data_IF_868993143920
#
_entry.id   IF_868993143920
#
_cell.length_a   1.000
_cell.length_b   1.000
_cell.length_c   1.000
_cell.angle_alpha   90.00
_cell.angle_beta   90.00
_cell.angle_gamma   90.00
#
_symmetry.space_group_name_H-M   'P 1'
#
loop_
_entity.id
_entity.type
_entity.pdbx_description
1 polymer ?
#
# COMPACT_ATOMS: atom_id res chain seq x y z
N UNK A 1 -62.20 -17.02 45.85
CA UNK A 1 -62.20 -17.07 44.80
C UNK A 1 -60.54 -17.50 44.92
N UNK A 2 -59.86 -18.70 44.37
CA UNK A 2 -58.15 -18.55 43.69
C UNK A 2 -58.08 -17.82 42.23
N UNK A 3 -56.91 -17.34 43.03
CA UNK A 3 -56.43 -16.72 41.48
C UNK A 3 -55.47 -17.69 41.03
N UNK A 4 -55.15 -17.64 40.00
CA UNK A 4 -54.69 -18.86 39.34
C UNK A 4 -53.68 -18.00 38.20
N UNK A 5 -52.65 -17.78 38.35
CA UNK A 5 -51.43 -17.10 38.33
C UNK A 5 -50.80 -18.75 37.26
N UNK A 6 -50.80 -18.31 35.98
CA UNK A 6 -50.32 -19.75 34.76
C UNK A 6 -49.24 -18.65 34.37
N UNK A 7 -48.32 -18.96 34.01
CA UNK A 7 -47.08 -18.52 34.20
C UNK A 7 -47.61 -18.36 31.92
N UNK A 8 -47.48 -16.47 31.46
CA UNK A 8 -47.65 -15.95 30.35
C UNK A 8 -46.59 -16.47 29.09
N UNK A 9 -46.85 -17.83 28.67
CA UNK A 9 -45.95 -18.01 27.61
C UNK A 9 -46.25 -16.65 26.67
N UNK A 10 -45.09 -16.55 25.97
CA UNK A 10 -44.92 -15.68 24.82
C UNK A 10 -45.96 -15.86 23.68
N UNK A 11 -46.29 -16.93 23.15
CA UNK A 11 -47.63 -17.09 22.08
C UNK A 11 -48.66 -16.67 23.00
N UNK A 12 -49.20 -16.42 24.17
CA UNK A 12 -50.60 -15.94 24.21
C UNK A 12 -50.43 -14.62 24.71
N UNK A 13 -49.26 -13.75 24.95
CA UNK A 13 -49.14 -12.55 24.86
C UNK A 13 -49.43 -12.22 23.23
N UNK A 14 -48.56 -12.50 22.28
CA UNK A 14 -48.33 -12.54 20.68
C UNK A 14 -49.91 -12.51 20.12
N UNK A 15 -50.90 -13.81 20.46
CA UNK A 15 -51.56 -13.83 20.42
C UNK A 15 -53.06 -12.83 20.92
N UNK A 16 -52.24 -12.44 22.15
CA UNK A 16 -53.69 -11.62 22.54
C UNK A 16 -53.52 -10.17 21.84
N UNK A 17 -52.38 -9.52 21.71
CA UNK A 17 -51.90 -8.45 21.03
C UNK A 17 -52.54 -8.29 19.70
N UNK A 18 -52.37 -9.53 18.69
CA UNK A 18 -53.08 -9.88 17.56
C UNK A 18 -54.59 -9.84 17.35
N UNK A 19 -54.96 -10.76 18.36
CA UNK A 19 -56.57 -9.75 18.64
C UNK A 19 -57.74 -8.99 18.85
N UNK A 20 -56.00 -7.83 19.60
CA UNK A 20 -57.02 -6.58 19.83
C UNK A 20 -56.44 -5.69 18.81
N UNK A 21 -55.85 -5.91 17.69
CA UNK A 21 -55.37 -5.33 16.17
C UNK A 21 -54.56 -4.08 16.66
N UNK A 22 -53.53 -4.39 17.61
CA UNK A 22 -52.34 -3.39 17.93
C UNK A 22 -51.12 -3.86 17.25
N UNK A 23 -51.08 -4.76 16.37
CA UNK A 23 -49.81 -5.23 15.68
C UNK A 23 -49.70 -4.73 14.29
N UNK A 24 -48.91 -3.06 14.66
CA UNK A 24 -48.72 -2.26 13.31
C UNK A 24 -47.45 -3.00 12.58
N UNK A 25 -47.83 -3.11 11.54
CA UNK A 25 -46.66 -3.41 10.61
C UNK A 25 -45.98 -2.26 9.94
N UNK A 26 -44.19 -2.77 10.26
CA UNK A 26 -43.55 -1.91 9.90
C UNK A 26 -43.23 -1.98 8.79
N UNK A 27 -43.08 -1.08 7.68
CA UNK A 27 -42.60 -1.40 6.32
C UNK A 27 -41.48 -1.71 6.17
N UNK A 28 -40.65 -3.35 5.80
CA UNK A 28 -39.54 -4.42 5.30
C UNK A 28 -38.51 -3.38 4.83
N UNK A 29 -39.05 -2.39 3.94
CA UNK A 29 -38.47 -1.44 3.28
C UNK A 29 -36.94 -0.51 3.55
N UNK A 30 -37.18 -0.19 5.04
CA UNK A 30 -36.36 0.66 6.34
C UNK A 30 -34.99 -0.41 6.65
N UNK A 31 -35.46 -1.56 6.82
CA UNK A 31 -34.73 -2.78 6.98
C UNK A 31 -33.80 -3.33 5.73
N UNK A 32 -34.34 -3.60 4.70
CA UNK A 32 -33.80 -3.97 3.64
C UNK A 32 -32.44 -2.67 3.11
N UNK A 33 -33.23 -1.66 2.91
CA UNK A 33 -31.94 -0.19 2.61
C UNK A 33 -30.99 0.21 3.84
N UNK A 34 -31.45 -0.09 4.70
CA UNK A 34 -30.46 0.00 6.00
C UNK A 34 -29.18 -1.20 5.85
N UNK A 35 -29.79 -2.21 5.54
CA UNK A 35 -28.74 -3.22 5.66
C UNK A 35 -27.86 -3.42 4.27
N UNK A 36 -28.47 -2.97 3.47
CA UNK A 36 -27.95 -2.69 1.95
C UNK A 36 -26.96 -1.58 1.60
N UNK A 37 -27.44 -0.48 2.73
CA UNK A 37 -26.40 0.34 2.48
C UNK A 37 -25.50 0.27 3.24
N UNK A 38 -25.39 -0.51 4.64
CA UNK A 38 -24.27 -1.15 5.36
C UNK A 38 -23.75 -1.95 4.77
N UNK A 39 -23.97 -3.13 3.79
CA UNK A 39 -22.71 -3.82 3.35
C UNK A 39 -22.51 -3.34 2.30
N UNK A 40 -22.92 -2.66 1.61
CA UNK A 40 -22.62 -1.87 0.23
C UNK A 40 -21.44 -1.09 0.43
N UNK A 41 -21.55 -0.31 2.05
CA UNK A 41 -20.21 0.44 1.99
C UNK A 41 -19.19 -0.01 2.53
N UNK A 42 -19.65 -1.61 3.41
CA UNK A 42 -18.74 -2.26 3.96
C UNK A 42 -17.63 -2.60 2.37
N UNK A 43 -18.16 -2.78 1.63
CA UNK A 43 -17.64 -3.47 0.29
C UNK A 43 -16.50 -2.45 -0.33
N UNK A 44 -17.18 -1.25 -0.70
CA UNK A 44 -16.25 -0.47 -1.08
C UNK A 44 -15.22 -0.16 -0.04
N UNK A 45 -15.74 -0.02 1.11
CA UNK A 45 -14.54 0.25 2.15
C UNK A 45 -13.65 -0.65 2.03
N UNK A 46 -13.66 -1.70 2.38
CA UNK A 46 -13.02 -3.07 1.97
C UNK A 46 -11.86 -3.05 0.59
N UNK A 47 -12.66 -2.60 0.00
CA UNK A 47 -12.18 -2.31 -1.71
C UNK A 47 -10.85 -0.92 -1.80
N UNK A 48 -11.51 0.06 -1.09
CA UNK A 48 -10.50 1.12 -0.95
C UNK A 48 -9.35 1.04 0.35
N UNK A 49 -9.64 0.11 1.02
CA UNK A 49 -8.32 -0.47 2.04
C UNK A 49 -7.71 -1.32 1.46
N UNK A 50 -7.61 -2.15 0.43
CA UNK A 50 -7.02 -3.25 0.04
C UNK A 50 -6.74 -2.73 -1.29
N UNK A 51 -7.28 -1.08 -2.29
CA UNK A 51 -6.43 -0.36 -2.85
C UNK A 51 -4.75 0.36 -2.14
N UNK A 52 -5.31 0.74 -1.18
CA UNK A 52 -4.73 1.59 -0.30
C UNK A 52 -3.22 0.80 -0.30
N UNK A 53 -3.44 -0.40 0.57
CA UNK A 53 -2.72 -0.84 1.01
C UNK A 53 -1.55 -1.61 -0.11
N UNK A 54 -2.14 -2.10 -1.16
CA UNK A 54 -1.73 -1.99 -1.98
C UNK A 54 -0.90 -1.53 -2.96
N UNK A 55 -1.06 -0.34 -2.63
CA UNK A 55 -0.61 1.14 -3.58
C UNK A 55 0.42 1.75 -2.08
N UNK A 56 0.34 1.57 -1.27
CA UNK A 56 1.42 1.53 -0.25
C UNK A 56 2.41 0.55 -0.94
N UNK A 57 2.37 -0.90 -0.98
CA UNK A 57 3.86 -1.87 -1.36
C UNK A 57 4.04 -1.07 -2.76
N UNK A 58 2.74 -0.66 -3.84
CA UNK A 58 3.62 -0.19 -4.89
C UNK A 58 4.85 1.22 -5.05
N UNK A 59 3.92 1.91 -4.28
CA UNK A 59 5.08 3.42 -3.69
C UNK A 59 6.49 2.73 -3.31
N UNK A 60 6.19 2.06 -2.12
CA UNK A 60 7.48 1.55 -1.84
C UNK A 60 8.59 0.74 -2.58
N UNK A 61 7.89 -0.50 -3.43
CA UNK A 61 8.89 -1.42 -4.71
C UNK A 61 9.41 0.26 -5.87
N UNK A 62 8.56 1.23 -6.26
CA UNK A 62 8.66 2.08 -6.76
C UNK A 62 10.12 2.58 -6.89
N UNK A 63 9.92 3.11 -5.54
CA UNK A 63 11.30 4.16 -4.90
C UNK A 63 12.30 3.56 -4.71
N UNK A 64 12.60 2.40 -4.90
CA UNK A 64 13.47 0.77 -4.36
C UNK A 64 13.74 1.24 -2.64
N UNK A 65 12.60 2.16 -1.72
CA UNK A 65 13.37 2.35 -0.35
C UNK A 65 12.78 0.67 0.34
N UNK A 66 12.30 -0.57 -0.08
CA UNK A 66 12.22 -1.85 0.34
C UNK A 66 13.41 -2.11 0.74
N UNK A 67 14.40 -1.90 -0.04
CA UNK A 67 15.87 -2.68 0.49
C UNK A 67 16.64 -2.10 1.49
N UNK A 68 16.33 -0.56 1.28
CA UNK A 68 17.32 -0.15 2.51
C UNK A 68 17.31 -0.71 3.72
N UNK A 69 16.10 -1.00 4.51
CA UNK A 69 16.86 -1.35 5.53
C UNK A 69 17.61 -2.57 6.01
N UNK A 70 18.47 -3.17 4.35
CA UNK A 70 19.37 -4.15 4.53
C UNK A 70 21.04 -3.72 4.97
N UNK A 71 20.56 -1.92 4.66
CA UNK A 71 22.03 -1.27 5.06
C UNK A 71 22.46 -1.07 6.32
N UNK A 72 22.07 -1.83 7.26
CA UNK A 72 21.80 -1.62 8.61
C UNK A 72 20.81 -0.06 9.47
N UNK A 73 21.32 0.19 10.89
CA UNK A 73 20.69 1.46 11.56
C UNK A 73 20.37 2.12 10.46
N UNK A 74 21.24 3.01 10.19
CA UNK A 74 21.03 4.29 8.87
C UNK A 74 19.59 3.91 7.75
N UNK A 75 19.60 3.11 7.41
CA UNK A 75 19.10 1.94 6.24
C UNK A 75 17.39 2.14 6.81
N UNK A 76 17.43 1.84 8.38
CA UNK A 76 15.79 1.23 8.74
C UNK A 76 15.62 3.26 8.97
N UNK A 77 16.17 3.85 9.54
CA UNK A 77 15.83 5.56 9.41
C UNK A 77 15.73 6.06 8.39
N UNK A 78 15.96 5.64 7.50
CA UNK A 78 15.45 6.39 6.20
C UNK A 78 14.86 5.50 5.69
N UNK A 79 14.22 4.57 5.89
CA UNK A 79 12.94 3.62 5.23
C UNK A 79 11.71 4.32 6.25
N UNK A 80 11.82 4.53 7.48
CA UNK A 80 10.94 4.78 8.04
C UNK A 80 10.32 6.42 7.90
N UNK A 81 11.39 7.32 7.41
CA UNK A 81 10.93 8.26 7.14
C UNK A 81 10.59 8.69 5.73
N UNK A 82 11.06 7.54 5.12
CA UNK A 82 10.44 7.49 3.53
C UNK A 82 9.21 6.87 3.30
N UNK A 83 8.58 6.51 4.47
CA UNK A 83 7.15 5.80 4.26
C UNK A 83 5.98 6.45 3.95
N UNK A 84 5.56 6.60 2.82
CA UNK A 84 4.06 7.58 3.01
C UNK A 84 3.49 7.65 4.40
N UNK A 85 3.76 8.27 5.37
CA UNK A 85 3.21 8.51 6.69
C UNK A 85 1.23 8.97 6.34
N UNK A 86 1.19 9.70 5.50
CA UNK A 86 -0.37 9.97 5.27
C UNK A 86 -1.58 8.87 4.53
N UNK A 87 -0.71 7.95 3.73
CA UNK A 87 -1.37 6.62 3.09
C UNK A 87 -1.52 5.97 4.53
N UNK A 88 -0.55 5.38 5.44
CA UNK A 88 -0.54 4.88 6.28
C UNK A 88 -1.26 4.81 7.36
N UNK A 89 -1.57 6.26 7.20
CA UNK A 89 -2.44 6.91 8.58
C UNK A 89 -4.01 6.61 7.73
N UNK A 90 -3.90 7.14 6.78
CA UNK A 90 -5.53 6.96 6.05
C UNK A 90 -5.73 5.48 5.82
N UNK A 91 -4.91 4.55 5.65
CA UNK A 91 -5.46 2.90 5.74
C UNK A 91 -5.70 2.62 7.09
N UNK A 92 -5.21 3.12 8.01
CA UNK A 92 -5.14 2.88 9.44
C UNK A 92 -6.48 3.67 10.04
N UNK A 93 -6.90 4.68 9.29
CA UNK A 93 -8.72 5.46 9.57
C UNK A 93 -9.55 4.61 8.95
N UNK A 94 -9.06 3.86 7.70
CA UNK A 94 -10.31 3.10 6.84
C UNK A 94 -10.70 1.83 7.33
N UNK A 95 -9.25 1.03 8.29
CA UNK A 95 -9.69 -0.02 8.86
C UNK A 95 -10.62 0.49 10.12
N UNK A 96 -10.23 1.08 11.15
CA UNK A 96 -11.02 1.39 12.12
C UNK A 96 -12.34 1.57 11.56
N UNK A 97 -12.58 2.37 10.51
CA UNK A 97 -14.14 2.80 10.25
C UNK A 97 -15.10 1.22 9.90
N UNK A 98 -13.82 0.78 9.21
CA UNK A 98 -14.43 -0.95 8.43
C UNK A 98 -14.67 -1.93 9.98
N UNK A 99 -13.58 -1.75 10.90
CA UNK A 99 -14.11 -2.58 12.22
C UNK A 99 -15.44 -2.09 12.83
N UNK A 100 -15.89 -0.62 12.96
CA UNK A 100 -17.17 -0.02 13.25
C UNK A 100 -18.19 -0.51 13.20
N UNK A 101 -17.74 -0.98 11.50
CA UNK A 101 -19.20 -1.44 10.84
C UNK A 101 -19.38 -2.43 10.55
N UNK A 102 -18.40 -3.43 11.01
CA UNK A 102 -18.15 -4.79 11.03
C UNK A 102 -18.89 -4.98 12.49
N UNK A 103 -18.90 -4.43 13.01
CA UNK A 103 -19.28 -4.47 14.53
C UNK A 103 -20.87 -4.27 14.44
N UNK A 104 -21.15 -3.15 13.90
CA UNK A 104 -22.55 -3.24 13.92
C UNK A 104 -23.45 -3.75 13.19
N UNK A 105 -22.91 -4.76 12.01
CA UNK A 105 -23.26 -6.01 11.34
C UNK A 105 -23.47 -6.69 12.58
N UNK A 106 -24.48 -7.76 13.20
CA UNK A 106 -24.84 -8.30 13.80
C UNK A 106 -23.83 -9.59 13.36
N UNK A 107 -23.31 -9.92 12.47
CA UNK A 107 -22.27 -11.35 12.14
C UNK A 107 -20.90 -11.46 12.87
N UNK A 108 -20.60 -9.95 13.80
CA UNK A 108 -19.55 -10.01 14.58
C UNK A 108 -19.57 -9.72 15.89
N UNK A 109 -20.79 -9.72 17.15
CA UNK A 109 -20.87 -9.58 17.98
C UNK A 109 -21.06 -11.03 18.95
N UNK A 110 -20.14 -11.73 18.24
CA UNK A 110 -19.22 -12.91 19.28
C UNK A 110 -18.03 -13.26 18.98
N UNK A 111 -17.61 -12.80 18.65
CA UNK A 111 -15.62 -12.37 18.16
C UNK A 111 -15.17 -11.70 19.36
N UNK A 112 -14.23 -12.35 19.74
CA UNK A 112 -13.04 -11.19 20.19
C UNK A 112 -12.48 -10.48 18.73
N UNK A 113 -12.59 -9.64 19.13
CA UNK A 113 -12.15 -8.43 18.13
C UNK A 113 -10.95 -8.38 17.33
N UNK A 114 -9.90 -9.45 18.31
CA UNK A 114 -8.36 -9.14 17.76
C UNK A 114 -8.60 -10.37 16.47
N UNK A 115 -9.53 -10.97 16.68
CA UNK A 115 -9.80 -12.37 15.75
C UNK A 115 -10.39 -11.82 14.11
N UNK A 116 -11.41 -10.38 14.54
CA UNK A 116 -11.74 -10.28 13.44
C UNK A 116 -10.87 -9.38 12.60
N UNK A 117 -9.71 -8.45 13.27
CA UNK A 117 -8.86 -7.36 12.89
C UNK A 117 -7.56 -8.58 12.30
N UNK A 118 -7.39 -9.10 13.07
CA UNK A 118 -6.47 -10.71 12.42
C UNK A 118 -6.63 -11.57 11.00
N UNK A 119 -7.79 -11.43 10.63
CA UNK A 119 -8.99 -11.74 9.87
C UNK A 119 -9.06 -11.10 8.52
N UNK A 120 -9.17 -10.09 8.84
CA UNK A 120 -9.12 -8.37 8.16
C UNK A 120 -7.55 -8.73 7.65
N UNK A 121 -7.19 -8.20 8.37
CA UNK A 121 -5.31 -7.75 7.95
C UNK A 121 -4.93 -9.17 7.07
N UNK A 122 -5.31 -10.47 7.25
CA UNK A 122 -4.82 -11.77 6.16
C UNK A 122 -4.94 -11.36 5.09
N UNK A 123 -6.42 -10.75 5.27
CA UNK A 123 -7.52 -11.32 3.80
C UNK A 123 -6.66 -9.81 2.71
N UNK A 124 -6.68 -8.49 3.29
CA UNK A 124 -6.11 -7.31 3.26
C UNK A 124 -4.88 -7.53 2.53
N UNK A 125 -3.78 -8.08 3.19
CA UNK A 125 -2.48 -8.98 2.54
C UNK A 125 -2.03 -9.56 1.67
N UNK A 126 -2.81 -10.79 1.78
CA UNK A 126 -3.81 -12.00 0.57
C UNK A 126 -3.95 -10.96 -0.74
N UNK A 127 -4.98 -10.32 -0.31
CA UNK A 127 -5.79 -9.64 -1.79
C UNK A 127 -4.81 -8.47 -1.96
N UNK A 128 -3.98 -7.18 -1.46
CA UNK A 128 -2.96 -6.60 -1.79
C UNK A 128 -1.84 -7.40 -2.52
N UNK A 129 -1.29 -8.22 -2.05
CA UNK A 129 -0.01 -9.79 -3.04
C UNK A 129 -0.55 -9.85 -4.10
N UNK A 130 -2.14 -10.37 -4.68
CA UNK A 130 -2.65 -10.70 -5.50
C UNK A 130 -2.88 -9.25 -6.39
N UNK A 131 -3.26 -7.86 -6.27
CA UNK A 131 -3.41 -7.00 -6.93
C UNK A 131 -1.75 -6.49 -7.18
N UNK A 132 -0.81 -6.72 -6.13
CA UNK A 132 0.65 -6.51 -6.54
C UNK A 132 1.15 -7.18 -7.67
N UNK A 133 0.64 -8.58 -7.82
CA UNK A 133 0.79 -8.88 -8.86
C UNK A 133 0.18 -8.78 -10.39
N UNK A 134 -0.64 -8.05 -10.05
CA UNK A 134 -1.28 -7.18 -11.40
C UNK A 134 -0.75 -6.12 -12.02
N UNK A 135 -0.02 -5.77 -13.12
CA UNK A 135 -0.15 -4.51 -13.85
C UNK A 135 -0.65 -3.42 -13.26
N UNK A 136 -2.27 -3.30 -12.56
CA UNK A 136 -3.10 -2.24 -12.35
C UNK A 136 -2.05 -1.51 -12.56
N UNK A 137 -1.82 -1.18 -11.16
CA UNK A 137 -0.77 0.04 -10.37
C UNK A 137 0.02 0.83 -11.69
N UNK A 138 1.02 -0.16 -12.61
CA UNK A 138 1.34 0.18 -13.70
C UNK A 138 0.58 0.74 -14.52
N UNK A 139 -0.38 0.34 -15.29
CA UNK A 139 -1.06 0.72 -16.48
C UNK A 139 -2.21 1.90 -15.80
N UNK A 140 -2.29 2.61 -14.79
CA UNK A 140 -2.79 3.34 -14.34
C UNK A 140 -1.78 4.69 -13.87
N UNK A 141 -1.03 4.52 -13.35
CA UNK A 141 0.49 5.15 -13.64
C UNK A 141 0.78 5.50 -14.69
N UNK A 142 0.85 5.03 -15.73
CA UNK A 142 1.03 5.18 -17.47
C UNK A 142 -0.22 6.21 -17.83
N UNK A 143 -1.63 5.68 -17.31
CA UNK A 143 -2.40 6.12 -17.93
C UNK A 143 -2.50 7.88 -17.14
N UNK A 144 -2.28 7.83 -16.46
CA UNK A 144 -2.17 9.19 -15.39
C UNK A 144 -0.95 9.61 -15.93
N UNK A 145 0.09 9.70 -16.97
CA UNK A 145 0.98 10.20 -17.30
C UNK A 145 0.78 11.16 -18.44
N UNK A 146 0.08 10.02 -19.53
CA UNK A 146 -0.58 10.19 -20.30
C UNK A 146 -2.09 11.30 -20.60
N UNK A 147 -2.62 11.43 -19.55
CA UNK A 147 -3.98 12.25 -19.15
C UNK A 147 -4.05 12.49 -17.63
N UNK A 148 -3.18 13.51 -17.83
CA UNK A 148 -3.54 14.19 -15.93
C UNK A 148 -5.11 14.53 -15.68
N UNK A 149 -5.76 13.10 -15.18
CA UNK A 149 -6.77 13.35 -13.50
C UNK A 149 -6.58 14.52 -12.47
N UNK A 150 -7.84 14.96 -12.86
CA UNK A 150 -7.61 16.48 -11.84
C UNK A 150 -7.34 15.90 -10.68
N UNK A 151 -7.84 14.97 -10.11
CA UNK A 151 -7.81 14.61 -8.44
C UNK A 151 -6.77 13.56 -8.18
N UNK A 152 -6.15 12.37 -9.42
CA UNK A 152 -5.70 11.31 -9.18
C UNK A 152 -3.94 11.34 -9.69
N UNK A 153 -3.75 12.60 -10.65
CA UNK A 153 -2.20 12.96 -11.08
C UNK A 153 -1.63 13.19 -10.34
N UNK A 154 -1.79 14.26 -9.47
CA UNK A 154 -0.97 15.06 -8.25
C UNK A 154 -0.31 13.64 -6.92
N UNK A 155 -1.02 12.59 -7.29
CA UNK A 155 -0.52 11.80 -5.85
C UNK A 155 0.07 10.39 -6.83
N UNK A 156 -0.05 10.54 -7.61
CA UNK A 156 1.00 9.44 -8.73
C UNK A 156 2.07 10.10 -9.00
N UNK A 157 2.13 11.15 -9.48
CA UNK A 157 3.44 12.26 -9.66
C UNK A 157 4.45 12.50 -8.59
N UNK A 158 3.33 13.08 -7.26
CA UNK A 158 4.10 13.20 -6.30
C UNK A 158 4.68 11.84 -5.72
N UNK A 159 4.07 10.50 -5.37
CA UNK A 159 4.79 9.49 -5.13
C UNK A 159 6.00 8.75 -6.05
N UNK A 160 5.95 8.97 -7.41
CA UNK A 160 6.47 8.40 -7.96
C UNK A 160 7.69 9.41 -8.23
N UNK A 161 7.69 10.50 -8.19
CA UNK A 161 9.02 11.83 -8.57
C UNK A 161 9.78 12.09 -7.54
N UNK A 162 8.93 11.76 -5.82
CA UNK A 162 10.12 12.10 -5.14
C UNK A 162 11.20 10.97 -5.01
N UNK A 163 12.03 11.19 -5.12
CA UNK A 163 13.31 10.66 -5.24
C UNK A 163 14.20 11.08 -3.65
N UNK A 164 14.09 9.79 -2.73
CA UNK A 164 14.73 10.65 -1.40
C UNK A 164 16.04 11.15 -1.91
N UNK A 165 16.62 11.70 -0.89
CA UNK A 165 17.99 12.84 -1.49
C UNK A 165 18.86 11.84 -1.89
N UNK A 166 18.64 11.04 -1.21
CA UNK A 166 20.02 9.52 -0.32
C UNK A 166 19.86 8.38 -1.43
N UNK A 167 18.71 8.06 -2.20
CA UNK A 167 19.03 7.28 -3.29
C UNK A 167 18.87 7.71 -4.94
N UNK A 168 19.96 6.90 -5.57
CA UNK A 168 20.26 7.47 -6.72
C UNK A 168 20.51 6.22 -7.80
N UNK A 169 18.92 6.13 -8.39
CA UNK A 169 19.01 4.70 -9.44
C UNK A 169 19.90 5.51 -10.45
N UNK A 170 20.48 4.45 -11.22
CA UNK A 170 21.26 4.47 -12.54
C UNK A 170 21.82 3.56 -13.67
N UNK A 171 22.12 3.72 -14.47
CA UNK A 171 22.98 2.57 -15.02
C UNK A 171 24.09 2.65 -14.91
N UNK A 172 24.99 1.71 -15.13
CA UNK A 172 26.33 1.69 -14.74
C UNK A 172 26.73 2.28 -16.04
N UNK A 173 27.70 3.06 -16.47
CA UNK A 173 28.20 3.19 -17.60
C UNK A 173 29.41 3.28 -17.89
N UNK A 174 30.47 3.41 -16.66
CA UNK A 174 31.84 2.77 -16.41
C UNK A 174 31.85 2.36 -15.01
N UNK A 175 33.64 2.12 -15.11
CA UNK A 175 34.19 1.15 -13.45
C UNK A 175 35.25 2.32 -13.32
N UNK A 176 35.53 2.78 -12.52
CA UNK A 176 37.25 3.68 -11.94
C UNK A 176 37.14 3.00 -10.89
N UNK A 177 38.89 3.13 -10.78
CA UNK A 177 39.41 2.57 -9.84
C UNK A 177 39.42 2.42 -8.49
N UNK A 178 38.47 3.19 -8.16
CA UNK A 178 37.72 3.15 -6.48
C UNK A 178 36.62 3.55 -6.67
N UNK A 179 35.64 3.09 -7.79
CA UNK A 179 33.91 3.37 -7.78
C UNK A 179 33.35 2.96 -9.38
N UNK A 180 32.31 3.51 -9.08
CA UNK A 180 31.66 3.31 -10.57
C UNK A 180 30.99 4.17 -10.94
N UNK A 181 30.43 4.60 -12.15
CA UNK A 181 30.05 5.84 -12.98
C UNK A 181 28.73 5.36 -12.96
N UNK A 182 27.80 6.19 -12.94
CA UNK A 182 25.96 5.78 -13.62
C UNK A 182 25.60 7.10 -14.09
N UNK A 183 24.99 6.81 -15.55
CA UNK A 183 23.74 7.50 -15.53
C UNK A 183 22.65 7.56 -15.07
N UNK A 184 21.73 8.50 -14.50
CA UNK A 184 20.65 9.20 -13.88
C UNK A 184 19.66 8.88 -15.44
N UNK A 185 18.64 8.88 -14.89
CA UNK A 185 17.32 8.97 -16.48
C UNK A 185 17.34 10.15 -16.76
N UNK A 186 17.93 11.11 -16.16
CA UNK A 186 17.51 12.39 -16.32
C UNK A 186 19.00 13.29 -17.48
N UNK A 187 20.03 12.06 -17.44
CA UNK A 187 21.12 12.29 -18.40
C UNK A 187 22.09 12.43 -17.36
N UNK A 188 22.25 12.77 -16.41
CA UNK A 188 23.22 13.28 -15.42
C UNK A 188 23.96 12.00 -15.33
N UNK A 189 25.58 12.57 -15.08
CA UNK A 189 26.62 11.31 -14.69
C UNK A 189 27.05 11.47 -13.95
N UNK A 190 26.81 10.75 -12.45
CA UNK A 190 27.91 10.44 -11.12
C UNK A 190 28.53 9.64 -11.03
N UNK A 191 29.38 9.77 -10.22
CA UNK A 191 30.28 9.12 -9.21
C UNK A 191 29.80 8.71 -7.96
N UNK A 192 30.25 7.40 -8.35
CA UNK A 192 29.73 6.32 -7.12
C UNK A 192 31.40 6.48 -6.29
N UNK A 193 31.80 6.64 -5.48
CA UNK A 193 32.85 6.45 -4.11
C UNK A 193 32.51 5.17 -3.81
N UNK A 194 33.02 3.91 -3.59
CA UNK A 194 32.96 2.72 -3.08
C UNK A 194 33.76 2.96 -1.94
N UNK A 195 33.83 2.52 -0.52
CA UNK A 195 35.11 2.86 0.60
C UNK A 195 34.72 1.37 1.36
N UNK A 196 35.14 1.28 2.31
CA UNK A 196 35.48 0.18 3.12
C UNK A 196 34.21 -0.36 3.92
N UNK A 197 33.41 1.12 3.84
CA UNK A 197 31.99 1.22 4.94
C UNK A 197 31.13 1.19 4.05
N UNK A 198 31.20 1.01 2.82
CA UNK A 198 29.80 0.55 1.36
C UNK A 198 29.54 -0.77 1.36
N UNK A 199 28.37 -0.98 2.47
CA UNK A 199 27.67 -2.54 2.12
C UNK A 199 27.25 -3.05 0.90
N UNK A 200 27.72 -4.17 0.63
CA UNK A 200 27.64 -4.58 -0.67
C UNK A 200 26.78 -5.90 -0.82
N UNK A 201 25.21 -5.95 -0.51
CA UNK A 201 24.58 -7.25 0.11
C UNK A 201 24.95 -8.87 -0.56
N UNK A 202 24.77 -8.00 -1.91
CA UNK A 202 24.95 -9.51 -3.60
C UNK A 202 26.40 -9.22 -4.03
N UNK A 203 27.19 -8.64 -3.61
CA UNK A 203 28.56 -8.66 -3.77
C UNK A 203 29.10 -7.63 -4.84
N UNK A 204 30.01 -7.23 -5.74
CA UNK A 204 30.61 -6.54 -6.35
C UNK A 204 30.48 -7.02 -7.96
N UNK A 205 29.75 -8.06 -7.92
CA UNK A 205 29.67 -8.38 -9.66
C UNK A 205 28.78 -7.35 -10.74
N UNK A 206 29.21 -6.44 -10.56
CA UNK A 206 28.36 -5.27 -11.57
C UNK A 206 29.42 -5.38 -12.72
N UNK A 207 28.19 -5.13 -13.75
CA UNK A 207 29.16 -5.38 -15.33
C UNK A 207 28.62 -3.71 -15.68
N UNK A 208 28.99 -2.88 -16.72
CA UNK A 208 28.47 -1.77 -17.59
C UNK A 208 27.48 -2.13 -18.03
N UNK A 209 26.14 -1.79 -17.93
CA UNK A 209 24.79 -1.87 -18.51
C UNK A 209 24.08 -2.19 -17.84
N UNK A 210 24.53 -2.74 -16.37
CA UNK A 210 23.58 -3.02 -15.49
C UNK A 210 22.92 -1.31 -14.53
N UNK A 211 21.47 -2.15 -13.87
CA UNK A 211 20.93 -0.91 -13.57
C UNK A 211 21.11 -1.33 -12.15
N UNK A 212 21.56 -0.09 -11.53
CA UNK A 212 21.72 0.07 -9.86
C UNK A 212 20.90 0.71 -8.77
N UNK A 213 20.62 0.51 -7.66
CA UNK A 213 20.34 1.54 -7.15
C UNK A 213 21.57 1.61 -5.94
N UNK A 214 22.06 3.16 -5.65
CA UNK A 214 22.88 3.70 -4.69
C UNK A 214 22.47 4.50 -3.42
N UNK A 215 22.93 3.72 -2.54
CA UNK A 215 22.78 4.87 -0.91
C UNK A 215 23.47 4.88 -0.87
N UNK A 216 23.08 6.89 -0.21
CA UNK A 216 24.23 7.44 -0.16
C UNK A 216 24.47 8.78 -0.32
N UNK A 217 24.92 9.88 0.74
CA UNK A 217 24.81 11.21 0.54
C UNK A 217 25.26 11.56 -0.56
N UNK A 218 25.30 12.61 -1.17
CA UNK A 218 25.00 13.15 -2.89
C UNK A 218 25.66 14.84 -2.56
N UNK A 219 27.18 14.66 -3.10
CA UNK A 219 28.20 16.22 -2.77
C UNK A 219 28.31 16.46 -4.30
N UNK A 220 27.54 17.07 -4.91
CA UNK A 220 27.77 17.67 -6.35
C UNK A 220 27.34 15.86 -7.51
N UNK A 221 28.39 15.73 -8.10
CA UNK A 221 28.80 14.82 -8.94
C UNK A 221 28.71 13.77 -8.30
N UNK A 222 29.59 13.52 -7.30
CA UNK A 222 30.04 12.14 -6.34
C UNK A 222 28.91 11.87 -5.34
N UNK A 223 28.50 10.06 -5.17
CA UNK A 223 27.89 9.74 -4.58
C UNK A 223 28.80 8.83 -3.43
N UNK A 224 28.78 9.64 -1.98
CA UNK A 224 29.35 8.88 -1.19
C UNK A 224 28.54 7.35 -0.70
N UNK A 225 29.09 6.64 -1.40
CA UNK A 225 27.61 4.84 -1.22
C UNK A 225 27.72 4.50 -0.19
N UNK A 226 26.74 4.46 1.08
CA UNK A 226 26.51 3.76 2.03
C UNK A 226 26.27 2.48 1.66
N UNK A 227 25.54 2.12 0.27
CA UNK A 227 25.12 1.06 -0.17
C UNK A 227 24.74 0.73 -1.51
N UNK A 228 24.86 -0.24 -2.47
CA UNK A 228 24.79 -0.69 -3.77
C UNK A 228 24.12 -2.02 -4.14
N UNK A 229 23.03 -1.63 -4.36
CA UNK A 229 22.47 -3.09 -5.11
C UNK A 229 21.94 -3.25 -6.90
N UNK A 230 22.37 -4.11 -6.91
CA UNK A 230 21.82 -4.52 -8.54
C UNK A 230 19.77 -4.50 -8.43
N UNK A 231 18.93 -4.00 -9.41
CA UNK A 231 17.82 -3.84 -9.70
C UNK A 231 17.56 -4.61 -10.75
N UNK A 232 16.54 -5.54 -11.05
CA UNK A 232 16.44 -5.95 -11.82
C UNK A 232 15.56 -4.97 -13.09
N UNK A 233 15.69 -5.12 -14.10
CA UNK A 233 15.56 -4.03 -15.40
C UNK A 233 14.21 -4.08 -15.20
N UNK A 234 13.58 -5.06 -14.96
CA UNK A 234 12.17 -4.89 -15.15
C UNK A 234 10.17 -3.66 -14.43
N UNK A 235 10.91 -3.94 -13.30
CA UNK A 235 10.08 -2.64 -12.54
C UNK A 235 10.76 -0.61 -13.24
N UNK A 236 11.58 -0.89 -14.11
CA UNK A 236 12.41 0.17 -14.33
C UNK A 236 12.09 0.65 -15.71
N UNK A 237 12.03 0.22 -16.44
CA UNK A 237 11.92 -0.71 -18.31
C UNK A 237 11.20 0.45 -18.80
N UNK A 238 9.71 1.22 -18.35
CA UNK A 238 9.10 1.90 -18.95
C UNK A 238 9.77 3.47 -18.84
N UNK A 239 10.41 3.95 -18.17
CA UNK A 239 11.33 5.09 -18.31
C UNK A 239 12.53 5.41 -18.24
N UNK A 240 13.41 4.12 -18.91
CA UNK A 240 14.71 3.73 -19.40
C UNK A 240 14.90 3.28 -20.89
N UNK A 241 13.61 3.19 -21.16
CA UNK A 241 13.28 2.91 -22.66
C UNK A 241 13.01 4.08 -23.53
N UNK A 242 13.47 5.40 -22.74
CA UNK A 242 13.43 6.83 -23.79
C UNK A 242 14.95 7.05 -24.20
N UNK A 243 16.00 6.07 -23.45
CA UNK A 243 17.06 6.85 -23.25
C UNK A 243 18.28 5.82 -23.79
N UNK A 244 17.68 4.30 -23.88
CA UNK A 244 18.76 3.18 -24.69
C UNK A 244 19.09 3.99 -26.34
N UNK A 245 20.42 3.73 -25.74
CA UNK A 245 21.20 4.37 -27.66
C UNK A 245 20.73 3.02 -28.16
N UNK A 246 20.02 4.05 -29.82
CA UNK A 246 19.43 3.29 -30.70
C UNK A 246 20.85 2.17 -31.19
N UNK A 247 21.71 1.38 -31.05
CA UNK A 247 22.60 0.66 -31.85
C UNK A 247 21.66 0.30 -33.02
#
# INVERSE_FOLDING_TARGET
>A
MPENNQPTTLRSVILDEIKKGQLRMRPKWHFVLRNSLLITGGVILFLVLLYLVSFVAFVLRQNGVWFVPIFGLRGWLAFMISLPWLLIGLSLVFMVILELLVRHCAFAYHRPLLYSLLGIMLVVLAGSFLVNQTTLHLQLAQFSEKHPLLLTGPFYRGFGHERFRDIHPGLITGTTTNGIVIQTERGETLYIGITPHTRLPLGMDFTVGDVIVVFGDRDDDLIEAYGIRRVPIEPMMPMMRRYAPRY
#
